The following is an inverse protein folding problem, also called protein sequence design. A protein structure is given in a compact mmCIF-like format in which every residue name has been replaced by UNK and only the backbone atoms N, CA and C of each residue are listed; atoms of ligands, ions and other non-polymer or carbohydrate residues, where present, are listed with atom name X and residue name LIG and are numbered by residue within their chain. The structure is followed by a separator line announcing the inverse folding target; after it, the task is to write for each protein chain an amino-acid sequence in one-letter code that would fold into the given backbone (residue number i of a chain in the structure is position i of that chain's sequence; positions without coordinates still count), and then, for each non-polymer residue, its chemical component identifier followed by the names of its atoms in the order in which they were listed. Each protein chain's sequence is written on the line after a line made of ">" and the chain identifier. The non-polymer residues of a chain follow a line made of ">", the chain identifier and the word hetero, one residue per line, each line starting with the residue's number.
data_IF_041892629147
#
_entry.id   IF_041892629147
#
_cell.length_a   1.000
_cell.length_b   1.000
_cell.length_c   1.000
_cell.angle_alpha   90.00
_cell.angle_beta   90.00
_cell.angle_gamma   90.00
#
_symmetry.space_group_name_H-M   'P 1'
#
loop_
_entity.id
_entity.type
_entity.pdbx_description
1 polymer ?
#
# COMPACT_ATOMS: atom_id res chain seq x y z
N UNK A 1 -26.10 -7.22 11.28
CA UNK A 1 -24.65 -6.56 11.94
C UNK A 1 -23.65 -5.52 10.97
N UNK A 2 -22.69 -6.75 9.92
CA UNK A 2 -21.95 -5.92 8.85
C UNK A 2 -22.62 -5.26 8.34
N UNK A 3 -23.65 -6.59 7.32
CA UNK A 3 -24.39 -5.76 6.07
C UNK A 3 -25.03 -4.19 6.67
N UNK A 4 -25.94 -4.71 7.29
CA UNK A 4 -26.33 -3.00 8.20
C UNK A 4 -25.65 -1.48 8.39
N UNK A 5 -24.31 -2.49 8.43
CA UNK A 5 -22.93 -1.15 8.56
C UNK A 5 -22.83 -0.97 7.46
N UNK A 6 -22.68 -1.48 6.33
CA UNK A 6 -22.09 -1.99 4.50
C UNK A 6 -22.97 -0.39 4.32
N UNK A 7 -24.54 -0.46 4.70
CA UNK A 7 -25.96 0.04 4.39
C UNK A 7 -25.35 2.07 4.64
N UNK A 8 -25.05 1.47 5.76
CA UNK A 8 -24.24 3.43 6.25
C UNK A 8 -23.73 3.67 5.15
N UNK A 9 -23.91 4.74 4.58
CA UNK A 9 -23.19 5.30 3.51
C UNK A 9 -22.10 6.24 4.43
N UNK A 10 -21.78 6.58 5.81
CA UNK A 10 -21.07 7.70 6.13
C UNK A 10 -20.05 6.61 6.60
N UNK A 11 -20.36 5.30 6.86
CA UNK A 11 -19.52 4.66 7.36
C UNK A 11 -18.81 4.11 6.50
N UNK A 12 -19.16 3.43 5.30
CA UNK A 12 -18.58 3.25 4.13
C UNK A 12 -17.49 4.49 3.39
N UNK A 13 -17.95 5.43 3.20
CA UNK A 13 -17.15 6.56 3.14
C UNK A 13 -15.94 6.73 3.67
N UNK A 14 -16.19 6.88 5.37
CA UNK A 14 -15.18 6.47 6.43
C UNK A 14 -13.87 5.70 5.91
N UNK A 15 -14.12 4.63 5.49
CA UNK A 15 -13.20 3.23 5.00
C UNK A 15 -12.78 3.74 3.75
N UNK A 16 -13.42 3.98 2.86
CA UNK A 16 -13.22 4.37 1.53
C UNK A 16 -12.17 5.68 1.92
N UNK A 17 -12.14 6.65 2.08
CA UNK A 17 -10.96 7.83 2.52
C UNK A 17 -9.76 7.48 3.09
N UNK A 18 -10.08 6.32 4.47
CA UNK A 18 -9.41 5.72 5.15
C UNK A 18 -7.67 4.86 4.16
N UNK A 19 -8.74 4.00 3.29
CA UNK A 19 -8.20 3.34 2.31
C UNK A 19 -7.02 4.26 1.52
N UNK A 20 -7.82 5.56 0.79
CA UNK A 20 -6.99 6.35 -0.12
C UNK A 20 -6.01 7.18 0.36
N UNK A 21 -6.25 7.46 2.15
CA UNK A 21 -5.16 7.71 2.61
C UNK A 21 -3.84 7.41 2.76
N UNK A 22 -3.87 5.79 3.07
CA UNK A 22 -3.03 4.97 2.74
C UNK A 22 -2.72 4.47 1.59
N UNK A 23 -2.95 4.71 0.60
CA UNK A 23 -2.35 4.49 -0.94
C UNK A 23 -2.07 5.71 -1.52
N UNK A 24 -2.81 6.93 -1.01
CA UNK A 24 -1.94 8.01 -1.32
C UNK A 24 -0.16 8.26 -0.57
N UNK A 25 -0.20 8.15 0.87
CA UNK A 25 1.38 7.81 1.82
C UNK A 25 1.75 6.86 0.69
N UNK A 26 1.86 5.86 0.38
CA UNK A 26 2.38 4.70 -0.34
C UNK A 26 3.46 5.49 -1.93
N UNK A 27 2.59 5.93 -2.31
CA UNK A 27 2.26 6.82 -3.43
C UNK A 27 3.63 7.76 -3.52
N UNK A 28 3.35 8.79 -2.37
CA UNK A 28 4.16 9.89 -2.16
C UNK A 28 5.26 9.45 -1.43
N UNK A 29 6.08 8.31 -1.12
CA UNK A 29 6.60 7.79 -0.26
C UNK A 29 7.70 7.16 -1.43
N UNK A 30 6.99 6.79 -2.32
CA UNK A 30 7.20 6.36 -3.80
C UNK A 30 7.86 7.37 -4.44
N UNK A 31 6.87 8.80 -4.64
CA UNK A 31 7.73 9.39 -5.95
C UNK A 31 8.49 10.19 -5.09
N UNK A 32 9.13 10.20 -4.28
CA UNK A 32 9.83 11.00 -3.20
C UNK A 32 11.22 9.98 -2.94
N UNK A 33 11.36 9.02 -3.04
CA UNK A 33 11.92 7.87 -3.34
C UNK A 33 12.28 7.44 -1.86
N UNK A 34 11.57 7.78 -0.65
CA UNK A 34 11.65 7.78 0.86
C UNK A 34 10.71 6.38 1.70
N UNK A 35 11.65 5.93 2.39
CA UNK A 35 10.95 4.52 2.71
C UNK A 35 9.59 4.84 3.41
N UNK A 36 8.60 3.72 3.49
CA UNK A 36 7.27 4.05 4.51
C UNK A 36 7.47 3.16 5.77
N UNK A 37 7.50 4.26 7.15
CA UNK A 37 7.22 2.59 7.99
C UNK A 37 5.69 2.48 8.22
N UNK A 38 5.87 1.16 8.83
CA UNK A 38 4.48 0.63 9.15
C UNK A 38 4.53 0.08 10.08
N UNK A 39 3.80 0.45 12.03
CA UNK A 39 4.48 -0.12 13.24
C UNK A 39 5.43 0.44 13.23
N UNK A 40 6.58 -0.45 13.34
CA UNK A 40 8.28 -0.13 14.01
C UNK A 40 8.99 -0.92 12.75
N UNK A 41 8.71 -0.82 11.50
CA UNK A 41 9.18 -2.23 10.42
C UNK A 41 9.01 -1.06 9.02
N UNK A 42 10.76 -0.48 8.64
CA UNK A 42 10.59 0.42 7.44
C UNK A 42 10.46 -0.54 6.32
N UNK A 43 9.54 -0.21 5.48
CA UNK A 43 9.41 -0.85 4.03
C UNK A 43 10.09 0.32 2.69
N UNK A 44 10.75 -0.44 2.37
CA UNK A 44 11.23 0.04 0.79
C UNK A 44 10.62 -0.34 -0.62
N UNK A 45 9.93 1.08 -1.27
CA UNK A 45 9.62 0.78 -2.62
C UNK A 45 10.44 0.13 -3.48
N UNK A 46 10.59 -0.81 -4.02
CA UNK A 46 11.24 -1.26 -4.63
C UNK A 46 11.17 -0.78 -6.15
N UNK A 47 12.12 -0.27 -6.72
CA UNK A 47 11.76 -0.54 -8.58
C UNK A 47 11.14 -1.27 -9.76
N UNK A 48 10.81 -0.70 -10.09
CA UNK A 48 10.87 -2.16 -11.44
C UNK A 48 11.79 -3.20 -11.67
N UNK A 49 13.06 -2.31 -11.71
CA UNK A 49 14.45 -3.15 -12.12
C UNK A 49 14.58 -3.91 -11.15
N UNK A 50 14.22 -3.53 -9.68
CA UNK A 50 14.81 -4.46 -8.69
C UNK A 50 13.73 -6.02 -8.46
N UNK A 51 12.26 -5.66 -9.34
CA UNK A 51 11.43 -6.44 -8.72
C UNK A 51 11.69 -7.33 -10.36
N UNK A 52 12.22 -6.88 -11.19
CA UNK A 52 12.65 -7.86 -12.43
C UNK A 52 14.06 -8.49 -11.89
N UNK A 53 14.52 -8.06 -11.38
CA UNK A 53 15.63 -8.91 -10.91
C UNK A 53 15.57 -10.33 -9.62
N UNK A 54 14.73 -9.57 -8.88
CA UNK A 54 14.20 -10.52 -8.28
C UNK A 54 13.63 -11.71 -8.70
N UNK A 55 12.44 -11.70 -9.32
CA UNK A 55 12.07 -12.68 -10.23
C UNK A 55 12.73 -13.18 -11.05
N UNK A 56 14.00 -12.82 -12.19
CA UNK A 56 14.98 -13.60 -12.59
C UNK A 56 15.56 -14.46 -11.89
N UNK A 57 16.24 -13.77 -10.03
CA UNK A 57 16.90 -14.56 -9.16
C UNK A 57 16.35 -15.66 -9.13
N UNK A 58 14.35 -15.68 -9.14
CA UNK A 58 13.89 -16.58 -8.13
C UNK A 58 13.51 -17.96 -9.72
N UNK A 59 13.67 -17.29 -10.55
CA UNK A 59 13.21 -18.41 -11.88
C UNK A 59 14.45 -19.29 -12.23
N UNK A 60 16.05 -18.28 -12.18
CA UNK A 60 16.90 -18.69 -13.19
C UNK A 60 17.60 -19.84 -12.07
N UNK A 61 17.49 -19.63 -10.22
CA UNK A 61 18.16 -20.57 -10.05
C UNK A 61 17.04 -21.56 -8.86
#
# INVERSE_FOLDING_TARGET
>A
MLEELMENAAFCNGIAAGIGLYQNKVVLAHSRGESIKIGETLYYLQTGRERLQEMMDKVCR
#
